data_IF_263936571792
#
_entry.id   IF_263936571792
#
_cell.length_a   1.000
_cell.length_b   1.000
_cell.length_c   1.000
_cell.angle_alpha   90.00
_cell.angle_beta   90.00
_cell.angle_gamma   90.00
#
_symmetry.space_group_name_H-M   'P 1'
#
loop_
_entity.id
_entity.type
_entity.pdbx_description
1 polymer ?
#
# COMPACT_ATOMS: atom_id res chain seq x y z
N UNK A 1 -1.77 8.26 6.37
CA UNK A 1 -1.44 6.80 6.12
C UNK A 1 -0.21 6.26 6.87
N UNK A 2 1.43 7.05 6.88
CA UNK A 2 2.44 7.09 7.31
C UNK A 2 2.09 6.29 9.16
N UNK A 3 1.20 7.07 9.75
CA UNK A 3 0.75 6.83 11.26
C UNK A 3 0.28 5.55 11.20
N UNK A 4 -0.56 5.20 10.57
CA UNK A 4 -1.50 4.21 10.39
C UNK A 4 -0.99 2.79 9.99
N UNK A 5 -0.17 3.02 9.40
CA UNK A 5 0.70 1.32 9.20
C UNK A 5 1.60 1.19 10.34
N UNK A 6 2.07 2.47 10.73
CA UNK A 6 3.51 2.42 12.02
C UNK A 6 2.44 2.26 13.70
N UNK A 7 0.98 1.94 13.21
CA UNK A 7 0.27 1.91 14.45
C UNK A 7 -0.26 0.04 14.14
N UNK A 8 -0.14 -0.25 12.91
CA UNK A 8 -0.40 -1.74 12.83
C UNK A 8 1.05 -2.37 13.09
N UNK A 9 1.45 -3.58 14.07
CA UNK A 9 2.61 -3.92 13.65
C UNK A 9 2.94 -4.61 12.47
N UNK A 10 3.68 -3.37 11.58
CA UNK A 10 4.36 -4.02 10.03
C UNK A 10 4.77 -5.33 10.39
N UNK A 11 5.53 -6.04 11.20
CA UNK A 11 6.05 -7.64 10.56
C UNK A 11 5.44 -8.79 10.87
N UNK A 12 3.71 -8.50 11.12
CA UNK A 12 3.03 -9.03 10.48
C UNK A 12 2.71 -9.31 9.03
N UNK A 13 3.03 -8.33 8.37
CA UNK A 13 2.83 -8.72 6.90
C UNK A 13 4.30 -8.87 5.93
N UNK A 14 5.58 -8.51 6.09
CA UNK A 14 6.01 -8.84 5.57
C UNK A 14 7.74 -9.14 6.69
N UNK A 15 8.45 -10.19 6.25
CA UNK A 15 9.65 -10.40 6.86
C UNK A 15 10.93 -9.66 6.79
N UNK A 16 11.30 -9.11 7.90
CA UNK A 16 12.43 -7.90 8.39
C UNK A 16 13.58 -8.72 8.65
N UNK A 17 13.91 -10.16 8.68
CA UNK A 17 14.86 -10.46 9.21
C UNK A 17 16.00 -11.10 8.12
N UNK A 18 14.76 -11.55 7.13
CA UNK A 18 15.25 -11.76 5.78
C UNK A 18 15.76 -10.29 4.82
N UNK A 19 16.27 -9.42 4.76
CA UNK A 19 16.47 -7.76 3.73
C UNK A 19 16.86 -8.32 3.07
N UNK A 20 15.59 -8.30 1.93
CA UNK A 20 15.99 -8.80 0.32
C UNK A 20 15.36 -7.60 -0.49
N UNK A 21 15.05 -6.36 0.54
CA UNK A 21 14.40 -5.26 0.52
C UNK A 21 15.07 -4.34 -0.90
N UNK A 22 16.42 -4.98 -1.34
CA UNK A 22 16.93 -4.32 -2.55
C UNK A 22 17.39 -2.76 -2.13
N UNK A 23 17.77 -2.67 -0.99
CA UNK A 23 17.65 -1.20 -0.30
C UNK A 23 16.87 0.02 -0.07
N UNK A 24 15.60 -0.92 -0.59
CA UNK A 24 14.39 0.24 0.21
C UNK A 24 13.34 -0.32 1.14
N UNK A 25 12.62 0.71 2.06
CA UNK A 25 12.06 0.59 3.57
C UNK A 25 10.63 -0.22 2.98
N UNK A 26 10.86 -1.75 3.30
CA UNK A 26 10.00 -2.09 3.43
C UNK A 26 8.17 -2.05 3.67
N UNK A 27 8.29 -1.15 4.69
CA UNK A 27 7.50 -0.37 5.06
C UNK A 27 6.84 1.00 4.53
N UNK A 28 7.83 1.42 3.86
CA UNK A 28 7.37 2.55 2.63
C UNK A 28 7.02 1.69 1.33
N UNK A 29 7.45 0.49 0.64
CA UNK A 29 7.36 -0.13 0.22
C UNK A 29 5.92 -0.40 0.00
N UNK A 30 5.39 -1.35 1.12
CA UNK A 30 4.14 -1.38 1.77
C UNK A 30 2.94 -0.18 1.43
N UNK A 31 3.13 0.55 1.98
CA UNK A 31 2.62 2.09 2.15
C UNK A 31 2.69 2.32 0.60
N UNK A 32 2.80 2.30 -0.66
CA UNK A 32 3.36 2.91 -1.69
C UNK A 32 2.44 1.52 -2.63
N UNK A 33 2.38 0.17 -2.35
CA UNK A 33 1.44 -0.81 -2.83
C UNK A 33 0.11 -0.80 -2.20
N UNK A 34 -0.27 -0.33 -1.42
CA UNK A 34 -1.34 -0.29 -0.41
C UNK A 34 -2.31 0.92 -1.56
N UNK A 35 -1.30 2.22 -1.30
CA UNK A 35 -1.91 3.25 -1.56
C UNK A 35 -2.64 3.66 -3.14
N UNK A 36 -1.45 2.09 -4.12
CA UNK A 36 -2.14 2.30 -5.44
C UNK A 36 -2.41 0.70 -5.88
N UNK A 37 -3.13 0.38 -4.92
CA UNK A 37 -3.87 -0.99 -4.94
C UNK A 37 -5.08 -1.21 -5.73
N UNK A 38 -5.32 -1.86 -6.34
CA UNK A 38 -6.43 -2.35 -7.16
C UNK A 38 -6.55 -1.31 -8.40
N UNK A 39 -5.48 -0.19 -8.66
CA UNK A 39 -5.49 0.90 -10.32
C UNK A 39 -4.57 1.08 -10.59
N UNK A 40 -3.41 0.28 -10.38
CA UNK A 40 -2.33 0.32 -11.06
C UNK A 40 -1.25 -0.48 -11.62
N UNK A 41 -1.11 -0.41 -12.61
CA UNK A 41 0.24 -2.21 -12.90
C UNK A 41 1.96 -1.26 -12.38
N UNK A 42 2.61 -2.49 -11.90
CA UNK A 42 4.01 -1.95 -11.35
C UNK A 42 4.59 -0.75 -12.40
N UNK A 43 4.60 -0.50 -13.36
CA UNK A 43 5.20 0.08 -14.27
C UNK A 43 5.04 1.71 -13.64
N UNK A 44 3.53 1.50 -13.89
CA UNK A 44 2.81 2.69 -13.36
C UNK A 44 2.99 3.43 -11.64
N UNK A 45 2.89 2.40 -11.22
CA UNK A 45 3.66 2.68 -9.04
C UNK A 45 4.89 3.27 -9.50
N UNK A 46 5.61 2.27 -10.27
CA UNK A 46 7.28 2.94 -10.13
C UNK A 46 7.29 4.12 -11.15
N UNK A 47 6.41 5.04 -11.57
CA UNK A 47 6.03 6.18 -12.37
C UNK A 47 5.68 7.27 -11.31
N UNK A 48 4.71 6.52 -10.21
CA UNK A 48 4.22 7.30 -9.03
C UNK A 48 5.33 7.95 -8.30
N UNK A 49 5.99 6.67 -7.76
CA UNK A 49 7.33 7.27 -7.40
C UNK A 49 8.12 8.30 -8.03
N UNK A 50 7.98 8.62 -9.12
CA UNK A 50 8.80 9.44 -10.00
C UNK A 50 8.24 10.89 -9.90
N UNK A 51 6.82 11.15 -9.70
CA UNK A 51 6.23 12.35 -9.98
C UNK A 51 5.66 12.85 -9.23
N UNK A 52 4.82 11.81 -8.34
CA UNK A 52 3.63 12.51 -7.58
C UNK A 52 4.38 12.16 -6.22
N UNK A 53 4.06 13.92 -5.75
CA UNK A 53 4.34 14.21 -4.54
C UNK A 53 4.21 13.30 -3.16
N UNK A 54 2.89 12.55 -3.83
CA UNK A 54 2.65 11.50 -1.98
C UNK A 54 3.76 10.48 -2.50
N UNK A 55 4.19 9.55 -3.75
CA UNK A 55 4.82 8.58 -3.59
C UNK A 55 6.12 9.08 -3.00
N UNK A 56 6.53 9.99 -3.79
CA UNK A 56 7.84 10.42 -3.45
C UNK A 56 8.14 11.21 -2.07
N UNK A 57 7.21 11.47 -1.12
CA UNK A 57 7.08 11.65 0.22
C UNK A 57 7.14 10.34 0.79
N UNK A 58 6.12 9.13 0.40
CA UNK A 58 6.49 8.08 1.50
C UNK A 58 7.73 7.48 1.50
N UNK A 59 8.18 7.43 -0.13
CA UNK A 59 9.61 6.61 -0.58
C UNK A 59 10.86 7.75 -0.10
N UNK A 60 10.90 8.60 0.29
CA UNK A 60 11.62 9.38 1.03
C UNK A 60 12.74 9.57 -0.14
N UNK A 61 12.23 10.35 -1.31
CA UNK A 61 12.69 10.86 -2.63
C UNK A 61 13.32 9.60 -3.20
N UNK A 62 13.08 8.49 -2.92
CA UNK A 62 13.99 7.30 -3.71
C UNK A 62 12.83 6.36 -4.96
N UNK A 63 12.94 6.46 -5.98
CA UNK A 63 12.41 5.85 -7.32
C UNK A 63 12.70 4.37 -7.90
N UNK A 64 11.80 3.38 -6.66
CA UNK A 64 12.04 2.05 -6.92
C UNK A 64 11.54 1.71 -8.43
N UNK A 65 12.29 0.12 -8.75
CA UNK A 65 12.02 0.04 -10.06
C UNK A 65 10.64 -0.62 -10.16
N UNK A 66 10.21 -1.15 -11.05
CA UNK A 66 8.59 -1.76 -11.11
C UNK A 66 9.17 -3.25 -10.77
N UNK A 67 10.47 -3.90 -10.92
CA UNK A 67 10.63 -5.11 -10.53
C UNK A 67 11.40 -5.28 -9.07
N UNK A 68 11.46 -4.06 -8.51
CA UNK A 68 11.91 -3.70 -7.27
C UNK A 68 10.10 -3.87 -6.46
N UNK A 69 9.36 -3.60 -6.93
CA UNK A 69 8.22 -3.70 -6.41
C UNK A 69 7.22 -5.13 -6.44
N UNK A 70 7.59 -5.61 -7.80
CA UNK A 70 7.43 -7.42 -7.91
C UNK A 70 8.14 -8.12 -7.04
N UNK A 71 9.76 -7.83 -6.63
CA UNK A 71 10.00 -8.63 -5.54
C UNK A 71 9.76 -8.70 -4.27
N UNK A 72 9.24 -6.80 -4.41
CA UNK A 72 8.80 -7.00 -3.06
C UNK A 72 7.66 -7.87 -2.60
N UNK A 73 6.56 -7.65 -3.38
CA UNK A 73 5.29 -8.14 -3.30
C UNK A 73 5.14 -10.09 -3.45
N UNK A 74 6.26 -10.58 -3.92
CA UNK A 74 6.11 -12.08 -4.21
C UNK A 74 7.28 -12.44 -3.40
N UNK A 75 8.26 -11.92 -3.02
CA UNK A 75 9.33 -12.35 -1.94
C UNK A 75 9.49 -12.24 -0.60
N UNK A 76 9.11 -10.53 -0.47
CA UNK A 76 9.28 -10.31 1.07
C UNK A 76 7.84 -10.05 1.64
N UNK A 77 6.55 -10.19 1.27
CA UNK A 77 5.55 -10.15 1.53
C UNK A 77 5.30 -11.94 1.93
N UNK A 78 4.62 -12.00 3.45
CA UNK A 78 3.82 -12.90 4.67
C UNK A 78 2.94 -13.72 3.69
N UNK A 79 1.95 -12.92 3.00
CA UNK A 79 0.96 -13.25 2.94
C UNK A 79 0.41 -12.30 1.46
N UNK A 80 -0.42 -12.55 0.71
CA UNK A 80 -1.07 -12.17 -0.94
C UNK A 80 -1.38 -10.23 -0.44
N UNK A 81 -1.40 -9.46 -0.66
CA UNK A 81 -1.38 -7.90 -0.77
C UNK A 81 -3.07 -8.13 -0.45
N UNK A 82 -4.23 -9.09 -1.42
CA UNK A 82 -5.58 -8.74 -0.99
C UNK A 82 -5.91 -9.20 0.61
N UNK A 83 -4.69 -9.94 1.12
CA UNK A 83 -5.29 -10.63 2.62
C UNK A 83 -4.89 -9.24 3.33
N UNK A 84 -3.46 -8.75 3.12
CA UNK A 84 -3.54 -7.52 3.52
C UNK A 84 -3.91 -7.04 3.97
N UNK A 85 -4.55 -6.19 2.49
CA UNK A 85 -5.52 -4.75 2.66
C UNK A 85 -7.30 -5.47 3.40
N UNK A 86 -7.56 -6.66 3.29
CA UNK A 86 -8.90 -7.19 4.15
C UNK A 86 -8.56 -7.14 5.32
N UNK A 87 -7.14 -7.32 5.73
CA UNK A 87 -7.05 -7.30 7.25
C UNK A 87 -7.38 -6.13 7.84
N UNK A 88 -6.40 -5.22 7.04
CA UNK A 88 -6.35 -3.54 7.29
C UNK A 88 -7.38 -2.86 7.33
N UNK A 89 -8.40 -3.30 6.19
CA UNK A 89 -10.19 -2.99 6.74
C UNK A 89 -10.39 -3.07 8.07
N UNK A 90 -10.56 -4.29 8.04
CA UNK A 90 -11.36 -5.38 9.64
C UNK A 90 -10.34 -4.82 10.53
N UNK A 91 -9.48 -4.17 10.53
CA UNK A 91 -8.98 -3.41 11.95
C UNK A 91 -9.33 -2.20 11.98
N UNK A 92 -9.20 -1.27 10.64
CA UNK A 92 -10.52 0.08 10.94
C UNK A 92 -11.73 -0.39 11.43
N UNK A 93 -12.19 -1.26 10.37
CA UNK A 93 -13.93 -1.31 11.09
C UNK A 93 -14.15 -1.40 12.47
N UNK A 94 -12.79 -2.40 13.27
CA UNK A 94 -13.42 -2.76 14.59
C UNK A 94 -12.54 -1.30 15.41
N UNK A 95 -11.40 -0.88 15.30
CA UNK A 95 -11.22 0.64 16.14
C UNK A 95 -11.38 1.86 15.83
N UNK A 96 -12.20 2.26 14.44
CA UNK A 96 -12.32 3.29 14.48
C UNK A 96 -13.90 3.37 14.62
N UNK A 97 -14.42 4.84 15.73
CA UNK A 97 -15.86 5.00 16.08
C UNK A 97 -15.62 6.33 14.38
N UNK A 98 -15.03 6.14 13.17
CA UNK A 98 -15.87 6.96 12.19
C UNK A 98 -16.79 6.91 11.67
N UNK A 99 -17.43 7.95 11.41
CA UNK A 99 -18.52 7.85 10.75
C UNK A 99 -18.67 8.09 8.91
N UNK A 100 -19.16 7.20 8.49
CA UNK A 100 -18.72 6.23 7.27
C UNK A 100 -19.18 6.89 6.14
N UNK A 101 -18.11 7.43 5.67
CA UNK A 101 -18.60 8.60 4.23
C UNK A 101 -17.91 6.87 3.28
N UNK A 102 -19.25 6.66 2.81
CA UNK A 102 -18.24 5.19 1.71
C UNK A 102 -18.27 5.95 0.29
N UNK A 103 -17.61 6.27 -0.11
CA UNK A 103 -17.37 5.96 -1.70
C UNK A 103 -17.25 4.73 -2.44
N UNK A 104 -17.82 3.84 -2.40
CA UNK A 104 -17.54 2.60 -3.66
C UNK A 104 -18.06 3.25 -4.86
N UNK A 105 -17.60 3.49 -5.41
CA UNK A 105 -17.35 3.96 -7.16
C UNK A 105 -17.26 2.06 -7.58
N UNK A 106 -18.47 1.86 -7.99
CA UNK A 106 -18.31 0.48 -8.79
C UNK A 106 -18.05 1.01 -10.41
N UNK A 107 -17.51 0.49 -10.99
CA UNK A 107 -17.13 0.61 -12.51
C UNK A 107 -17.59 -0.70 -13.20
N UNK A 108 -17.98 -0.49 -14.64
CA UNK A 108 -18.69 -1.37 -15.20
C UNK A 108 -17.31 -2.70 -15.63
N UNK A 109 -16.57 -2.54 -15.32
CA UNK A 109 -15.43 -3.70 -15.76
C UNK A 109 -15.45 -5.12 -14.01
N UNK A 110 -16.03 -4.92 -13.10
CA UNK A 110 -16.59 -5.83 -12.38
C UNK A 110 -15.53 -5.90 -11.08
N UNK A 111 -14.70 -5.42 -10.61
CA UNK A 111 -13.44 -5.12 -9.90
C UNK A 111 -13.65 -4.60 -8.60
N UNK A 112 -14.64 -5.32 -7.47
CA UNK A 112 -14.81 -4.95 -5.99
C UNK A 112 -13.36 -4.42 -5.71
N UNK A 113 -13.02 -3.28 -4.96
CA UNK A 113 -12.89 -2.95 -3.67
C UNK A 113 -12.42 -1.09 -3.86
N UNK A 114 -13.02 -0.81 -2.40
CA UNK A 114 -13.18 0.50 -2.04
C UNK A 114 -12.01 1.93 -2.39
N UNK A 115 -12.32 2.59 -2.57
CA UNK A 115 -11.83 4.17 -2.47
C UNK A 115 -11.49 4.94 -1.13
N UNK A 116 -10.19 4.35 -0.81
CA UNK A 116 -9.72 5.75 0.27
C UNK A 116 -9.10 7.15 -0.51
N UNK A 117 -9.95 7.97 -1.10
CA UNK A 117 -10.03 8.94 -1.51
C UNK A 117 -9.62 9.79 -0.79
N UNK A 118 -8.17 10.05 -0.84
CA UNK A 118 -7.36 11.40 -0.29
C UNK A 118 -8.45 12.60 0.50
N UNK A 119 -8.38 11.94 1.81
CA UNK A 119 -8.71 13.40 2.20
C UNK A 119 -7.62 13.47 3.36
N UNK A 120 -6.41 13.95 2.74
CA UNK A 120 -4.93 14.33 3.62
C UNK A 120 -4.78 15.58 2.55
N UNK A 121 -5.13 16.13 1.75
CA UNK A 121 -4.41 17.10 1.18
C UNK A 121 -5.48 17.95 2.09
#
# INVERSE_FOLDING_TARGET
MKEVVETINPLKYFDLSHRNSNGYDSVNMLQCVLLAFGYVSLRKLASLCRYDIRFQFIMDGQTPSHMAFHRFIHDDLKMPIEEIFYDLNRYFEKNDTIDRTEQFFIDRSGCHLYAYEIRLL
#
